data_IF_406581214805
#
_entry.id   IF_406581214805
#
_cell.length_a   1.000
_cell.length_b   1.000
_cell.length_c   1.000
_cell.angle_alpha   90.00
_cell.angle_beta   90.00
_cell.angle_gamma   90.00
#
_symmetry.space_group_name_H-M   'P 1'
#
loop_
_entity.id
_entity.type
_entity.pdbx_description
1 polymer ?
#
# COMPACT_ATOMS: atom_id res chain seq x y z
N UNK A 1 -3.53 -0.30 11.11
CA UNK A 1 -4.77 -0.16 11.60
C UNK A 1 -5.26 0.71 12.64
N UNK A 2 -6.78 0.88 12.92
CA UNK A 2 -6.90 1.39 14.11
C UNK A 2 -8.18 0.89 14.79
N UNK A 3 -8.24 1.35 16.20
CA UNK A 3 -8.59 0.64 17.46
C UNK A 3 -9.52 1.56 18.07
N UNK A 4 -10.31 2.05 18.42
CA UNK A 4 -11.47 2.18 19.40
C UNK A 4 -12.15 1.72 20.56
N UNK A 5 -11.86 1.53 21.73
CA UNK A 5 -12.97 1.77 23.09
C UNK A 5 -13.96 2.47 23.12
N UNK A 6 -15.08 2.24 22.36
CA UNK A 6 -16.17 2.95 22.43
C UNK A 6 -17.10 3.28 23.75
N UNK A 7 -16.44 2.37 25.05
CA UNK A 7 -17.13 2.29 26.21
C UNK A 7 -16.18 3.45 26.87
N UNK A 8 -14.78 3.73 26.40
CA UNK A 8 -14.39 5.11 27.22
C UNK A 8 -14.31 6.56 26.00
N UNK A 9 -14.49 6.12 24.31
CA UNK A 9 -13.82 7.44 23.55
C UNK A 9 -15.66 7.35 23.31
N UNK A 10 -16.81 7.78 23.63
CA UNK A 10 -17.76 7.43 23.55
C UNK A 10 -18.28 8.92 21.88
N UNK A 11 -17.44 9.92 21.86
CA UNK A 11 -17.56 10.91 20.99
C UNK A 11 -17.19 10.89 18.85
N UNK A 12 -15.71 9.58 19.64
CA UNK A 12 -15.16 9.09 18.27
C UNK A 12 -16.01 8.19 17.42
N UNK A 13 -17.25 7.34 17.65
CA UNK A 13 -17.68 6.62 16.84
C UNK A 13 -18.92 7.25 16.74
N UNK A 14 -19.54 8.52 17.08
CA UNK A 14 -20.94 8.95 17.13
C UNK A 14 -21.29 9.23 15.75
N UNK A 15 -20.38 10.24 14.72
CA UNK A 15 -20.94 10.62 13.78
C UNK A 15 -20.37 9.66 12.44
N UNK A 16 -20.47 8.63 12.93
CA UNK A 16 -19.87 7.33 11.80
C UNK A 16 -21.16 6.18 12.06
N UNK A 17 -22.36 6.29 12.67
CA UNK A 17 -23.41 5.15 12.68
C UNK A 17 -23.07 4.13 13.32
N UNK A 18 -22.13 3.95 14.36
CA UNK A 18 -21.96 2.70 15.10
C UNK A 18 -23.12 2.45 15.89
N UNK A 19 -23.90 1.42 15.65
CA UNK A 19 -25.30 1.09 16.54
C UNK A 19 -24.53 -0.26 17.15
N UNK A 20 -23.74 -0.86 16.75
CA UNK A 20 -23.71 -2.02 17.58
C UNK A 20 -22.03 -2.19 17.89
N UNK A 21 -21.06 -3.29 18.36
CA UNK A 21 -20.11 -3.99 18.72
C UNK A 21 -19.78 -5.10 18.15
N UNK A 22 -18.91 -5.53 17.64
CA UNK A 22 -18.14 -4.55 16.83
C UNK A 22 -18.47 -4.48 16.06
N UNK A 23 -17.98 -3.24 15.33
CA UNK A 23 -18.14 -2.89 14.03
C UNK A 23 -16.98 -2.38 13.25
N UNK A 24 -16.47 -2.66 12.25
CA UNK A 24 -15.37 -2.14 11.19
C UNK A 24 -15.63 -1.72 10.20
N UNK A 25 -15.05 -0.53 10.17
CA UNK A 25 -15.43 0.77 8.92
C UNK A 25 -13.86 0.86 8.11
N UNK A 26 -13.97 0.56 7.10
CA UNK A 26 -13.09 1.44 6.31
C UNK A 26 -13.30 2.87 5.81
N UNK A 27 -12.43 3.90 6.62
CA UNK A 27 -12.01 5.16 6.20
C UNK A 27 -10.95 5.39 4.56
N UNK A 28 -11.47 5.70 3.93
CA UNK A 28 -11.06 5.94 2.72
C UNK A 28 -10.44 7.28 2.60
N UNK A 29 -10.27 8.09 1.39
CA UNK A 29 -9.87 9.23 1.01
C UNK A 29 -10.50 10.54 1.97
N UNK A 30 -11.97 10.15 1.30
CA UNK A 30 -13.37 10.50 2.29
C UNK A 30 -13.85 10.46 3.58
N UNK A 31 -12.84 10.70 4.91
CA UNK A 31 -12.99 10.65 5.97
C UNK A 31 -14.26 10.97 6.31
N UNK A 32 -15.12 11.83 5.98
CA UNK A 32 -16.59 11.62 6.72
C UNK A 32 -17.35 10.96 6.06
N UNK A 33 -17.29 10.24 4.99
CA UNK A 33 -18.03 8.82 4.44
C UNK A 33 -17.54 7.61 4.41
N UNK A 34 -16.96 6.84 5.60
CA UNK A 34 -16.60 5.73 5.76
C UNK A 34 -17.60 4.77 5.80
N UNK A 35 -17.14 3.38 4.48
CA UNK A 35 -17.40 2.35 4.24
C UNK A 35 -17.58 1.14 5.25
N UNK A 36 -18.63 0.55 5.80
CA UNK A 36 -18.87 -0.66 6.84
C UNK A 36 -18.21 -1.64 5.79
N UNK A 37 -17.56 -2.53 6.94
CA UNK A 37 -16.80 -3.95 6.44
C UNK A 37 -18.06 -4.66 5.90
N UNK A 38 -17.74 -5.58 4.72
CA UNK A 38 -18.48 -6.25 4.04
C UNK A 38 -18.15 -7.87 3.55
N UNK A 39 -16.76 -8.03 4.97
CA UNK A 39 -16.18 -8.94 4.57
C UNK A 39 -16.61 -9.62 5.67
N UNK A 40 -15.89 -11.49 5.71
CA UNK A 40 -15.33 -12.93 6.64
C UNK A 40 -14.73 -11.85 7.90
N UNK A 41 -14.74 -11.79 9.09
CA UNK A 41 -14.60 -11.11 9.90
C UNK A 41 -13.22 -12.14 10.73
N UNK A 42 -12.12 -13.27 9.50
CA UNK A 42 -11.10 -13.32 9.87
C UNK A 42 -9.99 -12.68 9.16
N UNK A 43 -8.74 -12.67 9.86
CA UNK A 43 -7.72 -12.04 9.38
C UNK A 43 -7.36 -12.32 7.69
N UNK A 44 -7.47 -13.53 7.54
CA UNK A 44 -7.32 -13.43 5.93
C UNK A 44 -8.88 -12.32 4.90
N UNK A 45 -10.05 -12.37 5.18
CA UNK A 45 -10.91 -11.76 4.86
C UNK A 45 -10.70 -10.44 5.35
N UNK A 46 -10.49 -9.75 6.73
CA UNK A 46 -9.83 -8.47 6.38
C UNK A 46 -8.86 -7.91 5.40
N UNK A 47 -7.97 -8.82 5.35
CA UNK A 47 -7.09 -8.54 4.59
C UNK A 47 -7.26 -9.15 2.85
N UNK A 48 -8.29 -9.24 2.82
CA UNK A 48 -8.86 -9.39 1.35
C UNK A 48 -9.55 -8.04 0.83
N UNK A 49 -10.31 -7.62 1.71
CA UNK A 49 -10.99 -6.51 1.72
C UNK A 49 -10.10 -5.52 1.72
N UNK A 50 -9.24 -5.10 2.53
CA UNK A 50 -8.35 -3.96 2.58
C UNK A 50 -7.59 -3.80 1.45
N UNK A 51 -7.02 -4.84 1.05
CA UNK A 51 -5.95 -4.58 -0.20
C UNK A 51 -6.68 -4.62 -1.50
N UNK A 52 -8.21 -5.26 -1.31
CA UNK A 52 -9.08 -4.50 -2.70
C UNK A 52 -9.29 -3.26 -2.85
N UNK A 53 -9.72 -2.41 -1.41
CA UNK A 53 -10.11 -1.20 -1.19
C UNK A 53 -8.56 -0.41 -1.49
N UNK A 54 -7.70 -0.41 -0.99
CA UNK A 54 -6.25 -0.03 -1.88
C UNK A 54 -6.06 0.08 -3.08
N UNK A 55 -6.46 -1.10 -4.28
CA UNK A 55 -6.46 -1.18 -5.17
C UNK A 55 -7.44 -0.30 -5.90
N UNK A 56 -8.86 -0.13 -5.39
CA UNK A 56 -10.06 0.67 -5.63
C UNK A 56 -9.50 2.22 -6.40
N UNK A 57 -8.66 2.41 -4.74
CA UNK A 57 -8.31 4.08 -4.59
C UNK A 57 -7.39 4.42 -5.47
N UNK A 58 -6.21 3.38 -5.69
CA UNK A 58 -4.88 3.63 -6.51
C UNK A 58 -5.46 3.51 -7.98
N UNK A 59 -6.89 2.40 -8.05
CA UNK A 59 -6.56 2.88 -9.34
C UNK A 59 -7.95 4.21 -9.66
N UNK A 60 -8.31 4.48 -8.72
CA UNK A 60 -9.03 5.80 -9.44
C UNK A 60 -8.79 7.04 -9.35
N UNK A 61 -7.55 7.13 -8.40
CA UNK A 61 -5.99 8.02 -8.47
C UNK A 61 -5.92 8.48 -9.43
N UNK A 62 -5.68 7.45 -10.53
CA UNK A 62 -5.04 7.10 -12.26
C UNK A 62 -6.14 7.47 -13.18
N UNK A 63 -7.08 7.85 -12.83
CA UNK A 63 -8.53 7.69 -13.64
C UNK A 63 -9.15 6.52 -14.36
N UNK A 64 -7.91 4.95 -14.07
CA UNK A 64 -8.68 4.14 -14.30
C UNK A 64 -9.89 3.66 -13.72
N UNK A 65 -10.98 4.08 -13.68
CA UNK A 65 -12.54 3.72 -12.71
C UNK A 65 -13.39 2.56 -14.10
N UNK A 66 -12.84 1.25 -12.96
CA UNK A 66 -14.09 0.16 -13.87
C UNK A 66 -14.99 0.97 -13.93
N UNK A 67 -15.69 1.39 -15.45
CA UNK A 67 -17.23 1.91 -15.98
C UNK A 67 -18.07 0.80 -15.06
N UNK A 68 -18.66 1.76 -14.14
CA UNK A 68 -20.39 1.78 -14.24
C UNK A 68 -20.96 2.64 -15.27
N UNK A 69 -21.62 1.79 -16.32
CA UNK A 69 -22.40 2.62 -17.28
C UNK A 69 -22.17 3.28 -17.84
N UNK A 70 -21.67 3.55 -19.09
CA UNK A 70 -21.51 4.18 -20.29
C UNK A 70 -22.35 5.80 -20.49
N UNK A 71 -21.31 7.03 -20.79
CA UNK A 71 -21.29 7.29 -21.40
C UNK A 71 -20.11 7.98 -22.43
N UNK A 72 -20.70 8.94 -23.76
CA UNK A 72 -19.67 8.33 -24.87
C UNK A 72 -18.49 9.92 -24.80
N UNK A 73 -17.18 9.15 -24.77
CA UNK A 73 -15.80 9.75 -25.18
C UNK A 73 -16.45 11.19 -26.28
N UNK A 74 -16.22 12.25 -25.83
CA UNK A 74 -16.50 13.54 -26.76
C UNK A 74 -15.01 13.50 -27.18
N UNK A 75 -15.06 14.12 -28.29
CA UNK A 75 -13.94 13.52 -28.95
C UNK A 75 -12.93 15.16 -28.44
N UNK A 76 -11.31 14.86 -27.56
CA UNK A 76 -10.52 15.35 -27.27
C UNK A 76 -9.65 15.89 -28.04
N UNK A 77 -9.32 17.58 -28.53
CA UNK A 77 -8.10 17.84 -29.49
C UNK A 77 -6.62 17.01 -28.88
N UNK A 78 -6.23 16.80 -30.09
CA UNK A 78 -4.45 16.40 -29.91
C UNK A 78 -3.87 17.54 -29.36
N UNK A 79 -3.20 17.20 -27.98
CA UNK A 79 -2.49 17.58 -27.45
C UNK A 79 -0.93 18.21 -28.62
N UNK A 80 -1.03 19.51 -28.76
CA UNK A 80 0.79 20.32 -29.24
C UNK A 80 1.63 19.82 -28.74
N UNK A 81 3.29 19.16 -29.29
CA UNK A 81 3.98 18.65 -29.08
C UNK A 81 4.98 18.62 -27.73
N UNK A 82 4.61 17.75 -26.89
CA UNK A 82 4.95 17.39 -25.53
C UNK A 82 6.67 17.96 -25.30
N UNK A 83 6.92 18.74 -24.68
CA UNK A 83 8.82 18.91 -24.43
C UNK A 83 9.37 17.75 -24.32
N UNK A 84 10.51 17.03 -24.38
CA UNK A 84 11.30 15.85 -24.30
C UNK A 84 11.09 15.38 -23.45
N UNK A 85 11.06 13.90 -23.30
CA UNK A 85 10.11 13.36 -21.71
C UNK A 85 12.24 12.98 -20.91
N UNK A 86 11.36 14.20 -20.15
CA UNK A 86 13.02 13.82 -18.82
C UNK A 86 12.61 13.17 -18.10
N UNK A 87 13.58 13.00 -17.55
CA UNK A 87 13.83 11.56 -16.32
C UNK A 87 12.91 11.62 -15.21
N UNK A 88 12.54 10.46 -14.46
CA UNK A 88 11.58 10.75 -13.33
C UNK A 88 12.20 11.96 -12.25
N UNK A 89 11.55 13.04 -12.78
CA UNK A 89 11.79 14.59 -11.83
C UNK A 89 10.99 14.96 -10.69
N UNK A 90 11.03 14.16 -9.64
CA UNK A 90 10.59 14.38 -8.61
C UNK A 90 9.41 15.38 -8.38
N UNK A 91 8.17 14.35 -9.57
CA UNK A 91 6.62 14.52 -8.91
C UNK A 91 6.33 14.09 -7.76
N UNK A 92 5.85 14.97 -7.13
CA UNK A 92 5.67 15.27 -5.71
C UNK A 92 5.03 13.88 -5.00
N UNK A 93 5.39 12.50 -5.71
CA UNK A 93 4.73 11.40 -5.43
C UNK A 93 6.25 10.10 -5.45
N UNK A 94 6.73 10.56 -6.12
CA UNK A 94 8.34 9.77 -6.41
C UNK A 94 9.15 10.39 -5.71
N UNK A 95 9.97 9.95 -4.52
CA UNK A 95 11.19 10.18 -3.97
C UNK A 95 12.17 9.79 -4.98
N UNK A 96 13.29 10.73 -5.19
CA UNK A 96 14.53 10.65 -5.95
C UNK A 96 15.31 10.10 -4.51
N UNK A 97 15.67 8.70 -4.94
CA UNK A 97 16.93 8.38 -4.04
C UNK A 97 18.21 8.44 -4.19
N UNK A 98 18.92 8.95 -3.44
CA UNK A 98 20.68 8.81 -3.72
C UNK A 98 21.45 8.70 -2.49
N UNK A 99 22.89 8.15 -2.74
CA UNK A 99 23.44 7.85 -1.92
C UNK A 99 23.72 8.55 -0.98
N UNK A 100 23.48 9.86 -0.57
CA UNK A 100 23.23 10.43 1.12
C UNK A 100 21.81 10.08 1.45
N UNK A 101 20.57 9.82 0.78
CA UNK A 101 19.17 9.59 1.65
C UNK A 101 19.01 8.29 1.57
N UNK A 102 19.46 6.99 0.73
CA UNK A 102 19.01 5.98 -0.09
C UNK A 102 18.55 5.07 1.90
N UNK A 103 20.18 5.12 2.72
CA UNK A 103 20.10 4.48 3.95
C UNK A 103 18.44 5.15 4.66
N UNK A 104 18.73 6.02 5.31
CA UNK A 104 17.35 6.77 5.79
C UNK A 104 15.78 6.12 5.30
N UNK A 105 15.78 7.00 3.51
CA UNK A 105 14.77 6.35 3.10
C UNK A 105 14.36 5.23 3.31
N UNK A 106 15.11 4.31 2.53
CA UNK A 106 14.44 3.07 2.63
C UNK A 106 14.79 2.22 3.38
N UNK A 107 16.40 2.26 3.46
CA UNK A 107 16.95 1.09 4.75
C UNK A 107 16.85 0.81 5.22
N UNK A 108 16.31 2.04 6.62
CA UNK A 108 15.64 2.25 7.84
C UNK A 108 14.03 2.28 7.69
N UNK A 109 13.62 2.25 6.76
CA UNK A 109 12.07 2.23 6.51
C UNK A 109 11.41 1.15 6.91
N UNK A 110 10.63 0.96 7.60
CA UNK A 110 9.45 -0.12 7.86
C UNK A 110 8.67 -0.44 6.82
N UNK A 111 7.86 0.87 5.89
CA UNK A 111 7.33 0.96 5.03
C UNK A 111 7.98 0.10 3.72
N UNK A 112 6.88 -0.37 3.16
CA UNK A 112 7.41 -1.33 1.65
C UNK A 112 7.46 -0.12 0.69
N UNK A 113 8.29 -0.13 -0.27
CA UNK A 113 9.09 0.68 -1.11
C UNK A 113 9.34 -0.15 -2.38
N UNK A 114 8.60 0.52 -3.68
CA UNK A 114 9.00 0.40 -5.16
C UNK A 114 9.81 1.60 -5.98
N UNK A 115 10.96 0.72 -6.00
CA UNK A 115 11.99 1.37 -6.97
C UNK A 115 12.59 1.12 -8.04
N UNK A 116 12.78 2.17 -8.78
CA UNK A 116 12.98 2.30 -10.08
C UNK A 116 14.44 2.68 -9.80
N UNK A 117 15.52 1.70 -10.37
CA UNK A 117 16.90 2.11 -10.81
C UNK A 117 17.46 2.31 -12.52
N UNK A 118 17.66 3.41 -12.90
CA UNK A 118 17.37 4.21 -14.18
C UNK A 118 18.93 4.23 -14.82
N UNK A 119 18.77 5.01 -15.95
CA UNK A 119 19.33 5.92 -16.46
C UNK A 119 19.16 6.20 -17.46
N UNK A 120 19.43 8.43 -17.40
CA UNK A 120 18.84 9.14 -18.20
C UNK A 120 18.74 9.24 -19.91
N UNK A 121 19.80 8.30 -20.29
CA UNK A 121 19.98 8.27 -21.51
C UNK A 121 18.92 7.23 -21.73
N UNK A 122 18.86 6.25 -21.19
CA UNK A 122 18.00 4.89 -21.69
C UNK A 122 16.53 5.23 -22.19
N UNK A 123 16.76 5.15 -23.41
CA UNK A 123 14.93 5.02 -24.42
C UNK A 123 14.40 4.11 -23.76
N UNK A 124 14.38 2.91 -23.12
CA UNK A 124 13.06 2.37 -22.24
C UNK A 124 12.76 2.80 -20.75
N UNK A 125 14.42 3.80 -19.87
CA UNK A 125 13.80 4.31 -18.88
C UNK A 125 12.52 5.88 -19.30
N UNK A 126 13.17 6.27 -20.23
CA UNK A 126 12.03 7.54 -20.74
C UNK A 126 10.46 7.03 -21.30
N UNK A 127 10.56 6.03 -21.94
CA UNK A 127 9.06 5.25 -22.21
C UNK A 127 8.25 4.84 -20.64
N UNK A 128 9.29 4.38 -19.75
CA UNK A 128 8.42 3.53 -18.12
C UNK A 128 8.16 4.73 -17.14
N UNK A 129 8.75 6.11 -17.06
CA UNK A 129 8.40 7.74 -16.73
C UNK A 129 7.32 8.27 -16.32
N UNK A 130 6.58 8.31 -17.74
CA UNK A 130 5.15 8.46 -17.55
C UNK A 130 4.24 7.51 -16.50
N UNK A 131 4.48 6.34 -17.09
CA UNK A 131 3.83 5.15 -16.17
C UNK A 131 4.00 5.28 -14.73
N UNK A 132 5.53 5.60 -14.29
CA UNK A 132 5.89 4.92 -13.27
C UNK A 132 5.86 6.04 -12.24
N UNK A 133 5.28 7.20 -12.29
CA UNK A 133 4.84 8.76 -11.74
C UNK A 133 3.21 8.52 -11.85
N UNK A 134 2.77 7.94 -12.87
CA UNK A 134 1.46 7.84 -13.06
C UNK A 134 1.10 6.52 -11.82
N UNK A 135 1.92 5.48 -11.58
CA UNK A 135 1.90 4.71 -10.57
C UNK A 135 1.90 5.03 -9.39
N UNK A 136 2.74 5.89 -9.01
CA UNK A 136 2.96 6.53 -7.76
C UNK A 136 1.94 7.69 -7.02
N UNK A 137 1.32 8.30 -8.32
CA UNK A 137 -0.04 8.68 -8.05
C UNK A 137 -0.88 7.80 -7.76
N UNK A 138 -1.33 6.93 -8.25
CA UNK A 138 -1.78 5.88 -7.59
C UNK A 138 -1.61 5.52 -6.07
N UNK A 139 -0.32 5.12 -6.14
CA UNK A 139 0.37 4.09 -4.92
C UNK A 139 0.43 5.08 -3.80
N UNK A 140 0.20 6.39 -3.45
CA UNK A 140 0.71 7.49 -2.45
C UNK A 140 -0.29 7.25 -1.03
N UNK A 141 0.85 6.91 -0.14
CA UNK A 141 0.29 6.55 0.92
C UNK A 141 0.08 4.85 1.29
N UNK A 142 0.56 4.42 0.29
CA UNK A 142 0.25 2.40 -0.23
C UNK A 142 1.15 2.10 -0.09
N UNK A 143 2.52 2.49 -0.88
CA UNK A 143 4.13 2.35 -1.03
C UNK A 143 4.30 3.24 -1.50
N UNK A 144 5.85 3.39 -0.84
CA UNK A 144 6.22 4.72 -1.16
C UNK A 144 7.18 4.48 -2.48
N UNK A 145 6.97 4.92 -4.10
CA UNK A 145 7.75 5.05 -4.59
C UNK A 145 9.01 5.59 -4.84
N UNK A 146 9.94 5.07 -5.26
CA UNK A 146 11.73 5.66 -5.10
C UNK A 146 12.16 5.52 -6.85
N UNK A 147 13.11 6.37 -7.22
CA UNK A 147 13.53 6.28 -8.24
C UNK A 147 15.55 6.82 -8.09
N UNK A 148 16.17 5.93 -8.55
CA UNK A 148 17.71 5.75 -8.68
C UNK A 148 18.41 5.70 -9.65
N UNK A 149 19.10 7.20 -10.13
CA UNK A 149 20.09 7.35 -11.33
C UNK A 149 21.30 6.77 -10.89
N UNK A 150 21.28 5.56 -11.57
CA UNK A 150 22.86 4.94 -11.54
C UNK A 150 23.79 4.85 -12.18
N UNK A 151 23.35 6.53 -13.16
CA UNK A 151 24.63 6.73 -13.86
C UNK A 151 25.68 7.69 -12.74
N UNK A 152 24.89 8.60 -11.68
CA UNK A 152 25.41 9.55 -10.43
C UNK A 152 25.45 8.80 -9.01
N UNK A 153 24.56 7.82 -8.83
CA UNK A 153 24.32 7.27 -7.85
C UNK A 153 25.18 5.76 -7.75
N UNK A 154 26.42 5.97 -7.29
CA UNK A 154 27.28 4.70 -6.78
C UNK A 154 27.24 3.75 -5.98
N UNK A 155 26.87 4.49 -4.70
CA UNK A 155 26.23 3.57 -3.46
C UNK A 155 24.98 2.95 -3.34
N UNK A 156 23.90 3.83 -4.35
CA UNK A 156 22.41 3.03 -4.28
C UNK A 156 22.41 2.28 -4.87
N UNK A 157 22.09 1.25 -4.61
CA UNK A 157 21.78 0.61 -5.47
C UNK A 157 22.66 -0.87 -6.12
N UNK A 158 24.03 -0.78 -5.64
CA UNK A 158 24.99 -1.24 -5.37
C UNK A 158 24.83 -2.87 -5.42
N UNK A 159 24.34 -3.08 -3.63
CA UNK A 159 24.12 -4.62 -3.65
C UNK A 159 22.64 -5.03 -3.97
N UNK A 160 22.03 -4.22 -4.71
CA UNK A 160 20.56 -5.02 -5.40
C UNK A 160 21.19 -6.19 -6.63
N UNK A 161 21.88 -6.09 -6.97
CA UNK A 161 22.57 -6.94 -8.38
C UNK A 161 21.48 -6.02 -9.83
N UNK A 162 21.76 -4.60 -10.07
CA UNK A 162 21.03 -3.83 -11.15
C UNK A 162 21.91 -4.17 -12.14
N UNK A 163 21.67 -5.05 -13.40
CA UNK A 163 22.65 -5.84 -14.57
C UNK A 163 22.27 -4.89 -15.46
N UNK A 164 21.04 -4.00 -15.71
CA UNK A 164 20.85 -2.92 -16.41
C UNK A 164 18.80 -2.52 -16.38
N UNK A 165 18.69 -1.45 -17.49
CA UNK A 165 17.90 -0.09 -16.94
C UNK A 165 16.71 -0.20 -17.93
N UNK A 166 15.25 0.14 -17.74
CA UNK A 166 15.68 -0.01 -16.10
C UNK A 166 15.03 -1.48 -15.30
N UNK A 167 15.62 -1.23 -14.36
CA UNK A 167 15.18 -2.55 -13.44
C UNK A 167 14.27 -2.33 -11.95
N UNK A 168 13.33 -2.73 -11.65
CA UNK A 168 12.39 -2.50 -11.05
C UNK A 168 12.43 -3.02 -9.82
N UNK A 169 12.53 -3.18 -8.61
CA UNK A 169 12.63 -3.83 -7.47
C UNK A 169 12.03 -3.28 -6.06
N UNK A 170 11.00 -4.45 -5.64
CA UNK A 170 10.51 -4.13 -4.69
C UNK A 170 10.66 -5.00 -3.47
N UNK A 171 10.80 -3.63 -1.99
CA UNK A 171 11.64 -3.73 -0.95
C UNK A 171 10.38 -4.14 -0.20
N UNK A 172 9.64 -4.95 0.46
CA UNK A 172 9.31 -5.72 1.44
C UNK A 172 9.93 -5.44 2.82
N UNK A 173 9.56 -6.22 3.97
CA UNK A 173 9.75 -5.82 4.98
C UNK A 173 11.56 -6.39 5.11
N UNK A 174 12.01 -7.16 4.58
CA UNK A 174 13.51 -7.31 4.01
C UNK A 174 14.04 -6.65 3.35
N UNK A 175 14.54 -5.55 3.68
CA UNK A 175 15.19 -4.20 2.59
C UNK A 175 16.37 -4.80 1.74
N UNK A 176 17.28 -6.31 2.43
CA UNK A 176 18.19 -6.58 1.87
C UNK A 176 17.60 -7.80 0.40
N UNK A 177 17.07 -7.95 0.90
CA UNK A 177 16.17 -9.16 0.10
C UNK A 177 14.94 -8.49 -0.86
N UNK A 178 15.46 -7.54 -1.36
CA UNK A 178 14.40 -6.71 -2.63
C UNK A 178 14.06 -8.20 -3.82
N UNK A 179 12.71 -8.02 -4.25
CA UNK A 179 11.72 -9.23 -5.01
C UNK A 179 12.22 -8.45 -6.41
N UNK A 180 12.47 -9.08 -7.72
CA UNK A 180 12.77 -8.33 -9.07
C UNK A 180 10.79 -8.33 -9.22
N UNK A 181 10.47 -7.40 -9.98
CA UNK A 181 9.32 -6.49 -10.79
C UNK A 181 9.16 -7.70 -11.37
N UNK A 182 7.80 -8.58 -11.92
CA UNK A 182 7.30 -8.92 -12.74
C UNK A 182 6.00 -9.05 -12.65
N UNK A 183 6.06 -7.93 -14.19
CA UNK A 183 4.78 -7.85 -14.98
C UNK A 183 4.62 -6.65 -16.48
N UNK A 184 3.45 -6.07 -16.79
CA UNK A 184 3.33 -5.28 -17.51
C UNK A 184 3.78 -4.44 -16.69
N UNK A 185 4.62 -3.15 -17.45
CA UNK A 185 5.30 -1.43 -17.28
C UNK A 185 4.29 -0.67 -17.37
N UNK A 186 3.21 -0.86 -17.34
CA UNK A 186 1.89 0.26 -17.12
C UNK A 186 1.82 0.34 -15.32
N UNK A 187 1.03 1.97 -15.61
CA UNK A 187 0.98 1.99 -14.23
C UNK A 187 -0.26 0.88 -13.47
N UNK A 188 -1.21 0.62 -14.17
CA UNK A 188 -2.42 -0.44 -13.53
C UNK A 188 -1.57 -1.97 -13.29
N UNK A 189 -0.15 -2.40 -14.34
CA UNK A 189 0.42 -3.00 -14.48
C UNK A 189 1.47 -2.91 -12.92
N UNK A 190 1.97 -1.94 -12.71
CA UNK A 190 2.78 -1.41 -11.35
C UNK A 190 2.11 -1.43 -10.23
N UNK A 191 0.58 -0.82 -10.25
CA UNK A 191 -0.01 -0.83 -8.61
C UNK A 191 -0.83 -2.29 -8.45
N UNK A 192 -1.25 -3.54 -10.00
CA UNK A 192 -1.55 -4.56 -9.34
C UNK A 192 -0.40 -5.34 -8.85
N UNK A 193 0.83 -5.17 -9.50
CA UNK A 193 2.26 -5.97 -8.55
C UNK A 193 2.17 -5.36 -6.91
N UNK A 194 2.45 -4.04 -6.58
CA UNK A 194 2.65 -3.55 -5.53
C UNK A 194 1.21 -3.61 -4.38
N UNK A 195 0.06 -3.87 -4.80
CA UNK A 195 -0.70 -4.10 -4.12
C UNK A 195 -0.91 -5.97 -4.01
N UNK A 196 -0.65 -6.72 -4.76
CA UNK A 196 -0.79 -7.92 -4.53
C UNK A 196 0.52 -8.10 -3.73
N UNK A 197 1.81 -7.67 -3.73
CA UNK A 197 3.01 -7.85 -2.54
C UNK A 197 2.51 -6.92 -1.06
N UNK A 198 2.02 -6.20 -0.97
CA UNK A 198 1.21 -6.05 0.55
C UNK A 198 0.30 -7.10 1.04
N UNK A 199 -0.15 -7.51 -0.13
CA UNK A 199 -1.57 -8.94 0.30
C UNK A 199 -0.74 -9.55 0.53
N UNK A 200 0.29 -10.37 0.21
CA UNK A 200 1.55 -11.40 0.17
C UNK A 200 1.81 -10.70 1.99
N UNK A 201 2.58 -10.00 1.78
CA UNK A 201 3.44 -9.46 3.11
C UNK A 201 2.55 -9.96 4.74
N UNK A 202 1.41 -9.08 4.63
CA UNK A 202 0.08 -9.22 5.35
C UNK A 202 0.03 -10.49 5.92
N UNK A 203 -0.33 -11.50 4.77
CA UNK A 203 -0.63 -12.86 4.77
C UNK A 203 0.66 -13.68 5.55
N UNK A 204 1.62 -13.40 5.05
CA UNK A 204 2.92 -14.09 5.82
C UNK A 204 3.06 -13.46 7.20
N UNK A 205 2.93 -12.14 7.75
CA UNK A 205 2.71 -12.05 9.27
C UNK A 205 1.81 -12.47 10.23
N UNK A 206 0.65 -12.96 9.65
CA UNK A 206 -0.38 -13.69 10.34
C UNK A 206 -0.47 -15.30 9.82
N UNK A 207 0.86 -15.81 9.29
CA UNK A 207 1.41 -17.17 9.52
C UNK A 207 0.52 -17.98 8.60
N UNK A 208 0.04 -16.86 7.79
CA UNK A 208 -0.75 -17.70 6.46
C UNK A 208 0.29 -17.95 5.00
N UNK A 209 1.54 -18.45 5.14
CA UNK A 209 2.35 -18.89 4.17
C UNK A 209 2.02 -19.98 3.51
N UNK A 210 1.41 -19.39 2.02
CA UNK A 210 1.11 -20.28 1.14
C UNK A 210 2.54 -21.15 1.18
N UNK A 211 2.04 -22.78 1.45
CA UNK A 211 3.24 -23.17 1.11
C UNK A 211 3.71 -23.48 -0.71
N UNK A 212 4.84 -22.77 -0.56
CA UNK A 212 5.48 -23.15 -1.75
C UNK A 212 6.18 -24.59 -1.78
N UNK A 213 6.02 -25.43 -2.98
CA UNK A 213 6.25 -26.59 -3.27
C UNK A 213 7.48 -27.14 -2.56
N UNK A 214 7.14 -27.89 -1.37
CA UNK A 214 8.20 -28.64 -0.87
C UNK A 214 7.48 -30.16 -0.63
N UNK A 215 8.20 -31.27 -0.40
CA UNK A 215 7.56 -32.52 -0.37
C UNK A 215 7.61 -33.12 0.90
N UNK A 216 6.90 -33.78 1.55
CA UNK A 216 6.41 -34.13 3.12
C UNK A 216 7.43 -34.97 3.76
N UNK A 217 7.08 -35.07 5.40
CA UNK A 217 5.92 -35.80 5.68
C UNK A 217 4.58 -34.90 6.18
N UNK A 218 3.89 -35.76 6.67
CA UNK A 218 2.58 -35.49 7.79
C UNK A 218 2.92 -35.45 8.92
N UNK A 219 2.74 -34.33 10.18
CA UNK A 219 2.44 -34.97 11.30
C UNK A 219 1.22 -33.93 11.76
N UNK A 220 0.25 -34.60 12.69
CA UNK A 220 -1.17 -34.30 12.82
C UNK A 220 -1.27 -33.40 14.08
N UNK A 221 -1.50 -31.82 13.92
CA UNK A 221 -1.69 -31.35 15.33
C UNK A 221 -3.01 -30.92 15.63
N UNK A 222 -3.43 -31.41 16.80
CA UNK A 222 -5.23 -31.04 17.45
C UNK A 222 -5.07 -29.59 17.38
N UNK A 223 -6.88 -28.75 17.43
CA UNK A 223 -6.88 -27.47 17.35
C UNK A 223 -6.34 -27.19 18.36
N UNK A 224 -5.80 -26.12 19.05
CA UNK A 224 -5.64 -24.85 20.19
C UNK A 224 -6.47 -24.36 20.02
N UNK A 225 -7.41 -24.27 21.62
CA UNK A 225 -8.55 -23.61 21.24
C UNK A 225 -8.41 -21.54 21.39
N UNK A 226 -9.49 -21.30 20.96
CA UNK A 226 -9.36 -20.30 20.39
C UNK A 226 -9.32 -18.80 21.86
N UNK A 227 -8.42 -18.21 21.92
CA UNK A 227 -8.12 -17.20 22.74
C UNK A 227 -9.20 -16.14 22.71
N UNK A 228 -9.90 -15.77 23.81
CA UNK A 228 -10.85 -15.00 24.45
C UNK A 228 -10.49 -13.67 24.05
N UNK A 229 -11.45 -12.74 23.33
CA UNK A 229 -10.75 -11.74 22.92
C UNK A 229 -10.54 -10.59 23.96
N UNK A 230 -8.75 -10.67 23.96
CA UNK A 230 -8.33 -9.68 25.11
C UNK A 230 -8.37 -8.13 24.25
N UNK A 231 -8.47 -7.40 24.89
CA UNK A 231 -8.67 -5.96 23.87
C UNK A 231 -7.35 -5.60 23.74
N UNK A 232 -6.63 -4.84 21.99
CA UNK A 232 -5.81 -4.71 21.49
C UNK A 232 -5.00 -3.81 22.67
N UNK A 233 -3.81 -4.53 23.17
CA UNK A 233 -2.46 -3.59 23.51
C UNK A 233 -1.69 -3.26 22.69
N UNK A 234 -1.48 -1.94 22.39
CA UNK A 234 -1.29 -1.31 20.99
C UNK A 234 0.64 -1.67 20.50
N UNK A 235 0.07 -3.30 20.06
CA UNK A 235 1.31 -3.61 19.22
C UNK A 235 1.70 -2.57 17.91
N UNK A 236 2.92 -2.31 17.34
CA UNK A 236 3.01 -1.41 16.53
C UNK A 236 2.08 -1.27 15.05
N UNK A 237 1.33 -2.60 15.10
CA UNK A 237 0.98 -2.47 13.66
C UNK A 237 -1.07 -2.39 13.89
N UNK A 238 -1.23 -1.78 15.16
CA UNK A 238 -2.56 -1.20 15.71
C UNK A 238 -2.48 -0.19 16.37
N UNK A 239 -3.14 1.04 15.59
CA UNK A 239 -2.85 2.20 16.75
C UNK A 239 -4.15 2.55 17.65
N UNK A 240 -4.00 2.71 18.98
CA UNK A 240 -5.11 2.88 19.69
C UNK A 240 -5.79 4.28 19.08
N UNK A 241 -7.25 4.85 18.95
CA UNK A 241 -7.79 5.94 18.87
C UNK A 241 -8.36 6.17 20.16
N UNK A 242 -8.62 7.22 20.59
CA UNK A 242 -8.65 8.00 21.50
C UNK A 242 -9.76 9.44 20.92
N UNK A 243 -10.83 9.48 21.67
CA UNK A 243 -11.56 10.88 21.64
C UNK A 243 -10.30 12.03 21.50
N UNK A 244 -9.40 12.21 21.97
CA UNK A 244 -8.29 13.38 21.70
C UNK A 244 -7.41 12.89 20.75
N UNK A 245 -7.48 12.00 19.88
CA UNK A 245 -6.26 11.77 18.72
C UNK A 245 -6.71 11.26 17.64
N UNK A 246 -8.19 11.19 17.52
CA UNK A 246 -8.97 10.45 16.59
C UNK A 246 -9.05 11.53 15.56
N UNK A 247 -9.10 12.70 15.55
CA UNK A 247 -9.06 13.49 14.32
C UNK A 247 -7.95 14.16 13.77
N UNK A 248 -6.85 14.13 14.80
CA UNK A 248 -5.60 14.38 13.87
C UNK A 248 -4.77 12.72 13.45
N UNK A 249 -5.27 11.93 14.02
CA UNK A 249 -4.27 10.34 13.25
C UNK A 249 -5.31 9.93 12.44
N UNK A 250 -6.47 10.30 11.99
CA UNK A 250 -7.36 9.50 11.52
C UNK A 250 -7.81 10.40 10.34
N UNK A 251 -8.67 11.93 10.91
CA UNK A 251 -9.76 12.55 9.99
C UNK A 251 -8.49 13.46 9.29
N UNK A 252 -7.52 14.40 9.34
CA UNK A 252 -6.47 14.56 9.25
C UNK A 252 -5.99 14.27 8.20
N UNK A 253 -5.30 12.77 8.45
CA UNK A 253 -4.43 11.50 6.97
C UNK A 253 -4.86 11.90 6.05
N UNK A 254 -4.10 11.56 5.35
CA UNK A 254 -4.03 11.30 3.71
C UNK A 254 -4.30 9.82 3.51
N UNK A 255 -3.90 9.03 4.24
CA UNK A 255 -3.63 7.42 4.32
C UNK A 255 -5.07 6.69 4.44
N UNK A 256 -5.63 5.67 3.71
CA UNK A 256 -6.33 5.00 3.91
C UNK A 256 -6.31 4.22 5.45
N UNK A 257 -7.39 4.36 6.00
CA UNK A 257 -7.80 3.38 7.63
C UNK A 257 -8.77 2.65 7.47
N UNK A 258 -8.60 1.28 8.08
CA UNK A 258 -9.38 0.14 8.68
C UNK A 258 -9.30 0.62 10.40
N UNK A 259 -10.74 0.78 11.05
CA UNK A 259 -10.74 0.58 12.50
C UNK A 259 -11.92 0.19 12.43
N UNK A 260 -11.50 -0.64 13.68
CA UNK A 260 -12.12 -1.14 14.92
C UNK A 260 -12.93 -0.23 15.63
N UNK A 261 -14.42 -0.54 16.17
CA UNK A 261 -14.99 0.01 17.25
C UNK A 261 -15.17 -1.12 17.54
N UNK A 262 -14.99 -1.08 18.57
CA UNK A 262 -15.04 -2.17 20.15
C UNK A 262 -15.82 -1.90 21.30
N UNK A 263 -16.19 -3.05 22.28
CA UNK A 263 -16.47 -2.77 23.45
C UNK A 263 -15.60 -3.73 24.34
N UNK A 264 -15.14 -3.79 25.13
CA UNK A 264 -14.37 -5.62 26.17
C UNK A 264 -15.36 -6.34 26.40
N UNK A 265 -16.72 -6.33 26.39
CA UNK A 265 -17.30 -7.39 26.96
C UNK A 265 -17.92 -7.81 25.65
N UNK A 266 -18.09 -7.72 24.08
CA UNK A 266 -18.09 -8.46 23.40
C UNK A 266 -16.98 -9.69 22.85
#
# INVERSE_FOLDING_TARGET
>A
MGAVDMTKEGDAGKDYNVEGYPTLKFFGEDKANPEDFEGGRSSVGIINYATRKLKEIANARIGNKKRAKAEKPKEEKQPEPEPEAEAPTGDDDVVVLTDSNFAEELEASQEPWFVEFYAPWCGHCKKLAPEWNRAAKGLKGIVNMGAVDMTKEGDAGKDYNVEGYPTLKFFGEDKANPEDFEGGRSSVGIINYATRKLKEIANARIGNKKRAKAEKPKEEKQPEPEPEAEAPTGDDDVVVLTDSNFAEELEASQEPWFVEFYAPWC
#
